data_IF_714709262476
#
_entry.id   IF_714709262476
#
_cell.length_a   1.000
_cell.length_b   1.000
_cell.length_c   1.000
_cell.angle_alpha   90.00
_cell.angle_beta   90.00
_cell.angle_gamma   90.00
#
_symmetry.space_group_name_H-M   'P 1'
#
loop_
_entity.id
_entity.type
_entity.pdbx_description
1 polymer ?
#
# COMPACT_ATOMS: atom_id res chain seq x y z
N UNK A 1 66.66 -22.71 34.26
CA UNK A 1 65.64 -23.04 33.60
C UNK A 1 64.38 -23.54 34.34
N UNK A 2 63.18 -23.35 33.79
CA UNK A 2 62.08 -23.82 33.95
C UNK A 2 61.09 -23.54 35.72
N UNK A 3 60.09 -23.58 35.92
CA UNK A 3 58.83 -22.74 34.83
C UNK A 3 57.65 -22.57 36.71
N UNK A 4 57.21 -21.97 36.11
CA UNK A 4 55.80 -21.68 36.41
C UNK A 4 55.06 -22.37 36.99
N UNK A 5 54.64 -21.64 38.56
CA UNK A 5 53.28 -21.78 39.21
C UNK A 5 52.92 -20.84 39.80
N UNK A 6 51.71 -20.19 39.17
CA UNK A 6 51.05 -19.10 40.05
C UNK A 6 49.88 -19.53 39.45
N UNK A 7 49.23 -19.98 40.79
CA UNK A 7 47.78 -20.34 41.02
C UNK A 7 47.38 -19.19 41.91
N UNK A 8 46.67 -18.27 41.49
CA UNK A 8 45.58 -17.19 42.57
C UNK A 8 44.81 -16.66 41.49
N UNK A 9 43.41 -17.50 41.31
CA UNK A 9 42.02 -17.09 41.53
C UNK A 9 42.40 -15.66 41.36
N UNK A 10 41.72 -14.57 40.39
CA UNK A 10 40.97 -13.18 40.97
C UNK A 10 39.62 -13.47 40.16
N UNK A 11 38.64 -12.98 41.49
CA UNK A 11 37.14 -13.08 41.14
C UNK A 11 36.81 -12.04 40.83
N UNK A 12 35.57 -11.49 39.73
CA UNK A 12 34.63 -10.50 39.56
C UNK A 12 35.88 -9.10 38.40
N UNK A 13 35.02 -9.43 37.22
CA UNK A 13 34.87 -8.37 36.73
C UNK A 13 34.48 -8.91 34.94
N UNK A 14 33.71 -9.91 34.99
CA UNK A 14 32.95 -10.51 33.58
C UNK A 14 31.66 -9.30 33.84
N UNK A 15 31.61 -8.22 33.50
CA UNK A 15 30.21 -7.62 33.07
C UNK A 15 29.86 -8.33 32.13
N UNK A 16 29.48 -9.37 32.21
CA UNK A 16 28.38 -9.29 31.00
C UNK A 16 27.60 -8.14 30.54
N UNK A 17 28.40 -7.58 29.59
CA UNK A 17 27.83 -6.77 28.48
C UNK A 17 26.63 -8.12 28.25
N UNK A 18 25.76 -8.45 28.31
CA UNK A 18 24.57 -8.91 27.47
C UNK A 18 24.45 -7.89 26.73
N UNK A 19 24.60 -7.46 26.04
CA UNK A 19 23.63 -6.54 24.96
C UNK A 19 22.13 -7.01 24.85
N UNK A 20 21.25 -6.91 25.74
CA UNK A 20 19.98 -7.20 25.35
C UNK A 20 19.58 -6.10 24.73
N UNK A 21 20.14 -6.29 23.46
CA UNK A 21 19.13 -5.73 22.42
C UNK A 21 18.22 -6.54 22.57
N UNK A 22 16.90 -5.83 23.08
CA UNK A 22 15.71 -6.11 23.27
C UNK A 22 15.65 -5.53 21.53
N UNK A 23 15.41 -6.32 20.82
CA UNK A 23 14.22 -6.83 19.07
C UNK A 23 13.56 -6.12 19.64
N UNK A 24 13.09 -4.73 19.51
CA UNK A 24 11.94 -4.18 19.91
C UNK A 24 11.47 -5.13 18.75
N UNK A 25 10.20 -6.21 19.34
CA UNK A 25 9.61 -6.74 18.47
C UNK A 25 8.54 -5.40 17.50
N UNK A 26 9.00 -5.19 16.31
CA UNK A 26 8.35 -4.45 15.60
C UNK A 26 6.66 -4.42 15.95
N UNK A 27 6.12 -3.72 16.70
CA UNK A 27 4.98 -4.24 16.97
C UNK A 27 4.29 -4.35 16.18
N UNK A 28 3.79 -5.67 15.89
CA UNK A 28 2.75 -5.94 15.38
C UNK A 28 1.25 -5.66 16.08
N UNK A 29 1.29 -4.28 16.28
CA UNK A 29 0.29 -3.49 16.71
C UNK A 29 -0.87 -3.85 15.88
N UNK A 30 -2.15 -4.54 16.17
CA UNK A 30 -3.41 -4.21 15.40
C UNK A 30 -4.10 -2.38 15.11
N UNK A 31 -3.55 -1.91 14.32
CA UNK A 31 -3.63 -0.20 14.26
C UNK A 31 -5.28 -0.82 14.40
N UNK A 32 -5.76 0.95 15.44
CA UNK A 32 -7.19 0.75 15.17
C UNK A 32 -8.05 0.43 14.16
N UNK A 33 -8.53 -0.43 13.99
CA UNK A 33 -9.44 -1.59 13.01
C UNK A 33 -9.91 0.37 11.83
N UNK A 34 -9.93 1.74 12.22
CA UNK A 34 -11.13 2.51 11.61
C UNK A 34 -10.08 3.91 12.02
N UNK A 35 -9.73 4.67 11.20
CA UNK A 35 -9.10 5.95 11.91
C UNK A 35 -10.03 6.98 12.59
N UNK A 36 -9.87 7.51 13.93
CA UNK A 36 -10.47 8.03 14.28
C UNK A 36 -12.21 9.28 14.24
N UNK A 37 -11.12 9.81 13.43
CA UNK A 37 -12.39 11.03 12.31
C UNK A 37 -12.72 10.55 11.17
N UNK A 38 -12.69 9.11 10.66
CA UNK A 38 -12.73 8.54 9.54
C UNK A 38 -14.23 9.50 8.81
N UNK A 39 -14.98 9.10 9.52
CA UNK A 39 -16.32 9.02 8.76
C UNK A 39 -16.66 11.05 8.54
N UNK A 40 -16.14 11.40 9.48
CA UNK A 40 -16.08 13.16 9.07
C UNK A 40 -15.16 13.42 7.52
N UNK A 41 -14.22 12.89 8.03
CA UNK A 41 -13.56 13.16 6.67
C UNK A 41 -14.12 12.66 5.21
N UNK A 42 -14.78 10.89 5.64
CA UNK A 42 -15.23 10.67 4.23
C UNK A 42 -17.00 11.28 3.74
N UNK A 43 -17.84 12.22 4.69
CA UNK A 43 -18.49 12.91 4.35
C UNK A 43 -18.02 14.28 3.94
N UNK A 44 -16.92 15.14 4.41
CA UNK A 44 -16.37 15.48 3.87
C UNK A 44 -16.03 15.87 2.54
N UNK A 45 -15.00 15.11 2.26
CA UNK A 45 -14.21 14.97 1.04
C UNK A 45 -13.94 13.67 0.07
N UNK A 46 -15.48 13.23 0.54
CA UNK A 46 -15.36 11.96 -0.48
C UNK A 46 -17.05 12.55 -1.35
N UNK A 47 -17.13 12.02 -2.52
CA UNK A 47 -18.36 12.46 -2.99
C UNK A 47 -18.34 11.23 -4.01
N UNK A 48 -20.04 10.87 -3.93
CA UNK A 48 -20.44 9.37 -4.64
C UNK A 48 -20.58 9.39 -6.04
N UNK A 49 -19.84 8.43 -6.92
CA UNK A 49 -20.19 8.37 -8.19
C UNK A 49 -21.00 7.34 -8.85
N UNK A 50 -21.66 7.39 -9.99
CA UNK A 50 -22.63 6.40 -10.31
C UNK A 50 -23.85 6.46 -9.44
N UNK A 51 -23.92 5.31 -9.51
CA UNK A 51 -25.65 5.10 -8.19
C UNK A 51 -25.57 4.83 -6.75
N UNK A 52 -23.98 5.46 -6.59
CA UNK A 52 -23.70 5.04 -5.38
C UNK A 52 -24.59 5.56 -4.30
N UNK A 53 -24.91 5.58 -2.87
CA UNK A 53 -24.91 6.52 -1.65
C UNK A 53 -24.48 7.20 -1.13
N UNK A 54 -24.70 7.98 -0.62
CA UNK A 54 -23.08 8.55 0.29
C UNK A 54 -23.03 7.80 1.63
N UNK A 55 -22.06 8.04 1.99
CA UNK A 55 -21.53 7.25 3.24
C UNK A 55 -22.32 7.24 4.41
N UNK A 56 -22.70 6.03 4.73
CA UNK A 56 -23.55 5.46 5.79
C UNK A 56 -22.34 4.85 6.83
N UNK A 57 -22.50 6.10 7.66
CA UNK A 57 -21.52 6.10 8.90
C UNK A 57 -21.91 4.97 10.35
N UNK A 58 -23.66 4.69 10.29
CA UNK A 58 -24.03 3.60 11.14
C UNK A 58 -23.67 1.99 10.53
N UNK A 59 -23.61 1.72 9.09
CA UNK A 59 -23.14 0.47 8.70
C UNK A 59 -21.50 0.58 8.53
N UNK A 60 -20.39 0.47 9.09
CA UNK A 60 -19.33 1.23 9.04
C UNK A 60 -18.66 -0.33 8.26
N UNK A 61 -19.05 -1.75 8.46
CA UNK A 61 -19.04 -2.90 7.53
C UNK A 61 -19.23 -2.88 6.10
N UNK A 62 -20.04 -1.74 5.84
CA UNK A 62 -20.24 -1.75 4.53
C UNK A 62 -19.53 -0.66 3.68
N UNK A 63 -18.41 0.01 4.13
CA UNK A 63 -17.52 0.74 3.83
C UNK A 63 -16.24 0.41 3.57
N UNK A 64 -15.71 0.82 2.41
CA UNK A 64 -14.56 0.11 1.81
C UNK A 64 -13.81 0.73 3.01
N UNK A 65 -12.40 -0.65 2.96
CA UNK A 65 -11.30 -0.11 4.13
C UNK A 65 -10.65 0.79 3.96
N UNK A 66 -10.27 1.57 2.65
CA UNK A 66 -9.38 2.70 2.31
C UNK A 66 -10.01 4.10 3.42
N UNK A 67 -11.24 3.79 2.69
CA UNK A 67 -12.20 4.95 3.28
C UNK A 67 -12.12 5.33 5.20
N UNK A 68 -12.11 4.22 5.82
CA UNK A 68 -12.46 4.22 7.21
C UNK A 68 -10.43 4.09 7.88
N UNK A 69 -9.27 3.92 6.83
CA UNK A 69 -8.06 4.77 7.36
C UNK A 69 -7.76 5.87 6.57
N UNK A 70 -8.90 6.65 6.13
CA UNK A 70 -8.76 8.22 5.67
C UNK A 70 -7.62 8.13 4.62
N UNK A 71 -7.31 6.71 4.34
CA UNK A 71 -6.59 6.41 2.64
C UNK A 71 -6.92 6.13 1.52
N UNK A 72 -7.43 7.84 1.20
CA UNK A 72 -7.91 7.94 0.04
C UNK A 72 -7.11 7.66 -1.46
N UNK A 73 -5.68 7.55 -1.24
CA UNK A 73 -5.09 6.70 -2.07
C UNK A 73 -4.91 5.35 -1.77
N UNK A 74 -5.61 4.48 -0.92
CA UNK A 74 -5.64 3.05 -0.88
C UNK A 74 -3.69 2.48 -0.80
N UNK A 75 -2.86 3.50 -0.50
CA UNK A 75 -1.60 2.83 -0.18
C UNK A 75 -1.59 1.78 1.08
N UNK A 76 -0.54 1.20 0.28
CA UNK A 76 0.13 -0.05 1.31
C UNK A 76 1.00 0.84 2.37
N UNK A 77 1.34 0.47 3.27
CA UNK A 77 2.06 0.85 4.63
C UNK A 77 3.92 0.58 4.04
N UNK A 78 4.88 1.26 3.58
CA UNK A 78 6.21 0.76 3.56
C UNK A 78 6.79 0.71 4.50
N UNK A 79 7.58 -0.76 4.36
CA UNK A 79 8.09 -1.17 5.59
C UNK A 79 9.02 -0.78 6.28
N UNK A 80 9.82 0.18 5.47
CA UNK A 80 10.75 0.98 5.91
C UNK A 80 11.13 1.93 6.81
N UNK A 81 9.66 2.79 6.05
CA UNK A 81 9.27 4.27 6.45
C UNK A 81 7.84 4.39 6.27
N UNK A 82 7.12 5.33 7.20
CA UNK A 82 5.78 5.23 7.20
C UNK A 82 5.96 6.54 6.37
N UNK A 83 4.20 6.92 6.16
CA UNK A 83 4.24 7.78 5.31
C UNK A 83 4.11 9.54 6.24
N UNK A 84 4.15 10.04 5.36
CA UNK A 84 3.80 11.15 6.55
C UNK A 84 2.26 11.64 6.65
N UNK A 85 2.31 12.36 8.12
CA UNK A 85 0.49 11.66 8.24
C UNK A 85 -0.06 10.69 8.86
N UNK A 86 0.71 9.92 8.89
CA UNK A 86 -0.05 8.67 9.61
C UNK A 86 0.71 8.38 11.42
N UNK A 87 -0.27 7.97 11.50
CA UNK A 87 -0.03 7.79 13.34
C UNK A 87 0.47 6.58 14.35
N UNK A 88 1.21 5.21 12.80
CA UNK A 88 1.92 4.29 12.99
C UNK A 88 3.26 5.19 12.77
N UNK A 89 3.82 4.12 13.98
CA UNK A 89 5.23 3.90 14.79
C UNK A 89 5.85 3.56 13.24
N UNK A 90 7.10 3.77 13.12
CA UNK A 90 8.20 2.93 11.93
C UNK A 90 8.15 1.90 12.44
N UNK A 91 8.52 0.96 11.06
CA UNK A 91 8.49 -0.76 11.56
C UNK A 91 7.15 -1.13 11.50
N UNK A 92 5.98 -0.62 11.75
CA UNK A 92 4.76 -1.02 11.92
C UNK A 92 4.06 -1.18 10.19
N UNK A 93 3.36 -2.37 10.18
CA UNK A 93 3.28 -3.20 8.54
C UNK A 93 1.61 -2.65 8.39
N UNK A 94 1.00 -1.60 9.29
CA UNK A 94 -0.18 -0.88 8.78
C UNK A 94 -1.66 -1.42 9.26
N UNK A 95 -2.04 -1.55 8.63
CA UNK A 95 -4.39 -1.85 9.19
C UNK A 95 -4.37 -2.93 7.77
N UNK A 96 -4.60 -4.46 8.73
CA UNK A 96 -4.92 -5.05 7.47
C UNK A 96 -6.39 -5.63 7.89
N UNK A 97 -7.32 -6.42 6.54
CA UNK A 97 -8.03 -6.59 6.81
C UNK A 97 -8.28 -7.94 7.66
N UNK A 98 -7.74 -7.57 8.89
CA UNK A 98 -7.57 -8.98 9.96
C UNK A 98 -7.44 -10.34 9.19
N UNK A 99 -6.65 -10.51 8.20
CA UNK A 99 -6.07 -11.48 7.60
C UNK A 99 -4.53 -12.06 8.16
N UNK A 100 -3.89 -11.81 8.53
CA UNK A 100 -2.75 -11.09 9.11
C UNK A 100 -1.77 -12.49 9.95
N UNK A 101 -2.18 -13.25 9.50
CA UNK A 101 -1.61 -14.46 10.03
C UNK A 101 -1.22 -15.62 8.67
N UNK A 102 0.27 -16.23 8.05
CA UNK A 102 1.25 -16.95 7.75
C UNK A 102 1.75 -17.92 8.55
N UNK A 103 1.77 -18.77 8.82
CA UNK A 103 2.46 -19.99 10.11
C UNK A 103 3.34 -19.28 10.23
N UNK A 104 3.76 -18.37 11.20
CA UNK A 104 5.20 -17.89 11.76
C UNK A 104 6.06 -16.86 11.21
N UNK A 105 5.74 -16.30 9.91
CA UNK A 105 6.17 -15.64 8.95
C UNK A 105 4.63 -13.94 8.88
N UNK A 106 5.77 -12.77 9.21
CA UNK A 106 5.28 -11.58 9.33
C UNK A 106 4.70 -11.54 7.88
N UNK A 107 3.23 -11.58 7.56
CA UNK A 107 2.19 -11.09 6.41
C UNK A 107 2.62 -9.58 5.69
N UNK A 108 2.92 -9.60 4.52
CA UNK A 108 2.87 -8.76 4.01
C UNK A 108 2.25 -6.96 4.70
N UNK A 109 2.91 -6.24 4.17
CA UNK A 109 2.15 -4.77 4.50
C UNK A 109 0.79 -4.32 4.45
N UNK A 110 0.47 -4.23 5.36
CA UNK A 110 -0.96 -4.00 5.10
C UNK A 110 -1.35 -2.18 5.02
N UNK A 111 -2.54 -1.76 4.96
CA UNK A 111 -2.68 -0.03 4.28
C UNK A 111 -2.62 0.92 5.04
N UNK A 112 -1.94 2.05 4.84
CA UNK A 112 -1.37 3.20 5.66
C UNK A 112 -3.03 3.73 6.38
N UNK A 113 -2.36 4.06 7.61
CA UNK A 113 -3.99 4.86 8.20
C UNK A 113 -3.46 6.02 8.29
N UNK A 114 -4.46 6.45 7.87
CA UNK A 114 -3.93 8.57 8.09
C UNK A 114 -4.45 9.13 9.39
N UNK A 115 -3.81 10.19 9.45
CA UNK A 115 -4.69 11.55 10.66
C UNK A 115 -5.79 12.21 9.57
N UNK A 116 -5.55 12.72 8.29
CA UNK A 116 -6.34 13.25 7.09
C UNK A 116 -5.93 12.75 6.01
N UNK A 117 -7.06 13.08 4.75
CA UNK A 117 -7.04 12.19 3.79
C UNK A 117 -5.93 13.23 2.82
N UNK A 118 -5.55 14.33 3.31
CA UNK A 118 -4.54 15.28 2.48
C UNK A 118 -3.67 14.76 2.44
N UNK A 119 -2.87 13.70 3.27
CA UNK A 119 -1.76 13.17 3.51
C UNK A 119 -1.96 11.78 2.46
N UNK A 120 -2.69 11.31 2.68
CA UNK A 120 -2.94 9.89 1.67
C UNK A 120 -2.44 10.26 -0.10
N UNK A 121 -3.36 11.34 -0.02
CA UNK A 121 -3.56 12.15 -1.76
C UNK A 121 -1.86 12.98 -1.80
N UNK A 122 -1.42 13.22 -1.00
CA UNK A 122 0.12 13.66 -1.18
C UNK A 122 0.96 12.23 -1.31
N UNK A 123 1.08 11.14 -0.41
CA UNK A 123 1.11 9.94 0.10
C UNK A 123 1.23 9.41 -1.84
N UNK A 124 0.14 9.38 -2.70
CA UNK A 124 -0.09 8.89 -3.65
C UNK A 124 1.02 9.61 -4.39
N UNK A 125 0.98 10.89 -4.45
CA UNK A 125 1.60 11.71 -5.68
C UNK A 125 3.13 10.95 -5.15
N UNK A 126 3.64 11.29 -4.20
CA UNK A 126 4.95 10.82 -4.03
C UNK A 126 5.35 9.59 -4.50
N UNK A 127 4.40 8.47 -4.45
CA UNK A 127 4.68 6.85 -4.81
C UNK A 127 4.96 6.94 -6.36
N UNK A 128 3.72 7.75 -7.07
CA UNK A 128 4.06 7.96 -8.70
C UNK A 128 5.12 9.03 -8.95
N UNK A 129 5.84 9.91 -7.72
CA UNK A 129 6.77 10.26 -8.32
C UNK A 129 8.10 9.80 -8.60
N UNK A 130 8.60 8.96 -7.62
CA UNK A 130 9.16 8.38 -7.02
C UNK A 130 9.32 7.25 -8.61
N UNK A 131 7.94 6.35 -9.03
CA UNK A 131 8.36 5.13 -9.86
C UNK A 131 8.39 5.91 -11.34
N UNK A 132 7.20 6.68 -11.44
CA UNK A 132 6.38 6.35 -13.07
C UNK A 132 7.80 7.06 -14.42
N UNK A 133 9.14 7.41 -13.51
CA UNK A 133 10.00 7.81 -14.49
C UNK A 133 10.61 6.46 -15.04
N UNK A 134 9.97 6.78 -16.64
CA UNK A 134 10.47 5.54 -17.66
C UNK A 134 10.04 4.50 -17.57
N UNK A 135 8.13 4.23 -16.94
CA UNK A 135 7.77 3.04 -16.91
C UNK A 135 6.31 3.38 -17.48
N UNK A 136 5.64 2.28 -17.99
CA UNK A 136 4.52 2.00 -18.79
C UNK A 136 3.40 1.98 -17.52
N UNK A 137 1.89 2.99 -17.89
CA UNK A 137 0.73 2.33 -17.09
C UNK A 137 1.10 1.02 -16.79
N UNK A 138 1.13 -0.24 -17.34
CA UNK A 138 1.10 -1.55 -17.07
C UNK A 138 2.50 -1.92 -15.99
N UNK A 139 3.84 -1.43 -16.04
CA UNK A 139 4.25 -1.66 -15.03
C UNK A 139 4.13 -0.80 -13.74
N UNK A 140 3.41 0.52 -13.94
CA UNK A 140 3.05 1.03 -13.04
C UNK A 140 2.09 -0.06 -11.68
N UNK A 141 1.05 -0.48 -12.78
CA UNK A 141 0.04 -1.15 -11.98
C UNK A 141 0.15 -2.58 -11.76
N UNK A 142 1.39 -2.93 -12.39
CA UNK A 142 2.02 -4.20 -11.76
C UNK A 142 2.80 -4.12 -10.09
N UNK A 143 3.25 -3.04 -10.12
CA UNK A 143 4.02 -2.34 -9.05
C UNK A 143 2.79 -1.97 -7.86
N UNK A 144 1.75 -1.25 -8.38
CA UNK A 144 0.63 -1.10 -7.52
C UNK A 144 -0.29 -1.70 -6.51
N UNK A 145 -0.43 -2.81 -7.37
CA UNK A 145 -1.76 -3.64 -7.05
C UNK A 145 -0.59 -5.43 -8.08
N UNK A 146 -0.18 -5.88 -7.16
CA UNK A 146 0.96 -7.03 -8.48
C UNK A 146 -0.39 -8.75 -8.36
N UNK A 147 0.58 -8.96 -9.75
CA UNK A 147 -0.15 -9.87 -9.95
C UNK A 147 -0.76 -11.03 -8.92
N UNK A 148 0.73 -11.21 -8.02
CA UNK A 148 0.99 -12.36 -7.12
C UNK A 148 -0.39 -12.11 -5.80
N UNK A 149 -1.06 -11.64 -5.70
CA UNK A 149 -1.86 -11.13 -4.81
C UNK A 149 -3.44 -11.25 -5.04
N UNK A 150 -4.31 -11.69 -4.40
CA UNK A 150 -5.44 -11.35 -4.48
C UNK A 150 -6.06 -10.77 -4.48
N UNK A 151 -7.16 -9.55 -4.65
CA UNK A 151 -8.17 -9.56 -4.54
C UNK A 151 -8.60 -8.99 -2.89
N UNK A 152 -7.92 -8.75 -2.28
CA UNK A 152 -8.15 -8.17 -0.68
C UNK A 152 -7.26 -8.93 0.09
N UNK A 153 -6.20 -9.18 0.05
CA UNK A 153 -5.06 -9.92 0.83
C UNK A 153 -5.38 -11.45 1.36
N UNK A 154 -7.00 -12.04 0.89
CA UNK A 154 -6.81 -13.51 1.30
C UNK A 154 -5.59 -14.45 0.90
N UNK A 155 -5.67 -15.93 1.57
CA UNK A 155 -4.89 -16.80 1.07
C UNK A 155 -5.91 -17.38 -0.90
N UNK A 156 -6.89 -17.11 -0.47
CA UNK A 156 -7.43 -17.32 -1.57
C UNK A 156 -8.82 -17.00 -1.73
N UNK A 157 -9.26 -16.64 -3.02
CA UNK A 157 -10.02 -15.82 -3.50
C UNK A 157 -10.73 -16.73 -4.97
N UNK A 158 -12.35 -17.26 -5.16
CA UNK A 158 -12.30 -17.92 -6.00
C UNK A 158 -12.20 -19.28 -6.48
N UNK A 159 -10.81 -19.89 -5.91
CA UNK A 159 -10.31 -21.07 -6.28
C UNK A 159 -8.14 -20.52 -6.95
N UNK A 160 -8.32 -19.18 -6.49
CA UNK A 160 -6.66 -18.12 -7.42
C UNK A 160 -6.33 -18.17 -5.23
N UNK A 161 -5.21 -19.09 -5.68
CA UNK A 161 -4.22 -18.38 -4.31
C UNK A 161 -3.00 -17.35 -4.50
N UNK A 162 -2.96 -17.08 -3.03
CA UNK A 162 -1.90 -15.79 -2.97
C UNK A 162 -0.53 -16.64 -3.58
N UNK A 163 0.10 -15.72 -4.29
CA UNK A 163 1.65 -16.20 -4.69
C UNK A 163 2.55 -15.33 -3.83
N UNK A 164 2.45 -14.27 -3.51
CA UNK A 164 3.56 -13.09 -3.57
C UNK A 164 4.23 -13.78 -2.12
N UNK A 165 5.48 -13.43 -2.85
CA UNK A 165 6.87 -14.28 -1.24
C UNK A 165 7.07 -15.55 -1.54
N UNK A 166 6.00 -16.39 -2.52
CA UNK A 166 5.92 -17.62 -2.61
C UNK A 166 7.62 -18.45 -3.80
N UNK A 167 8.06 -19.05 -3.47
CA UNK A 167 9.33 -19.60 -3.91
C UNK A 167 8.20 -20.54 -4.76
N UNK A 168 8.98 -20.86 -6.14
CA UNK A 168 8.30 -22.47 -6.78
C UNK A 168 8.65 -23.46 -5.98
N UNK A 169 8.86 -24.13 -5.44
CA UNK A 169 8.72 -25.25 -4.19
C UNK A 169 7.67 -25.47 -3.25
N UNK A 170 7.30 -24.06 -3.24
CA UNK A 170 6.22 -23.87 -1.75
C UNK A 170 4.99 -23.65 -2.45
N UNK A 171 5.09 -23.60 -3.90
CA UNK A 171 3.52 -24.09 -4.79
C UNK A 171 3.17 -25.21 -5.12
N UNK A 172 2.09 -25.41 -4.52
CA UNK A 172 1.34 -27.22 -4.51
C UNK A 172 1.06 -26.86 -6.02
N UNK A 173 1.34 -28.38 -6.25
CA UNK A 173 0.93 -28.78 -8.48
C UNK A 173 -0.67 -28.67 -7.88
N UNK A 174 -1.02 -29.35 -8.98
CA UNK A 174 -2.59 -28.30 -9.55
C UNK A 174 -3.53 -27.51 -8.85
N UNK A 175 -2.82 -26.58 -8.33
CA UNK A 175 -3.37 -24.98 -7.64
C UNK A 175 -3.18 -23.91 -8.83
N UNK A 176 -3.98 -22.93 -9.13
CA UNK A 176 -4.09 -21.93 -9.67
C UNK A 176 -3.75 -20.78 -8.69
N UNK A 177 -2.42 -20.50 -9.27
CA UNK A 177 -2.01 -19.24 -8.19
C UNK A 177 -2.12 -17.69 -9.08
N UNK A 178 -2.56 -16.57 -8.42
CA UNK A 178 -2.73 -15.12 -8.79
C UNK A 178 -0.91 -15.12 -9.14
N UNK A 179 -0.74 -15.23 -10.57
CA UNK A 179 0.50 -14.48 -11.06
C UNK A 179 -0.06 -14.02 -12.40
N UNK A 180 0.89 -13.06 -13.21
CA UNK A 180 1.18 -12.98 -14.21
C UNK A 180 1.04 -13.91 -15.45
N UNK A 181 -0.19 -13.42 -16.61
CA UNK A 181 -0.52 -14.33 -17.78
C UNK A 181 1.19 -14.97 -18.43
N UNK A 182 1.58 -16.07 -18.86
CA UNK A 182 2.44 -16.06 -19.53
C UNK A 182 2.69 -16.14 -21.21
N UNK A 183 1.20 -16.13 -21.47
CA UNK A 183 1.16 -15.69 -22.69
C UNK A 183 -0.52 -15.32 -23.31
N UNK A 184 -0.89 -13.56 -23.90
CA UNK A 184 -2.14 -13.67 -24.01
C UNK A 184 -2.27 -12.62 -22.80
N UNK A 185 -4.02 -12.65 -22.86
CA UNK A 185 -4.28 -11.63 -21.69
C UNK A 185 -5.38 -12.20 -20.64
N UNK A 186 -5.04 -12.13 -19.37
CA UNK A 186 -5.70 -12.26 -18.22
C UNK A 186 -7.04 -12.58 -18.48
N UNK A 187 -7.66 -13.95 -18.65
CA UNK A 187 -8.86 -14.39 -18.07
C UNK A 187 -9.94 -13.39 -17.16
N UNK A 188 -10.95 -13.51 -17.31
CA UNK A 188 -12.24 -12.96 -16.22
C UNK A 188 -12.06 -13.50 -15.23
N UNK A 189 -12.03 -14.62 -15.19
CA UNK A 189 -12.53 -15.32 -13.54
C UNK A 189 -10.72 -15.11 -12.54
N UNK A 190 -9.51 -14.96 -13.79
CA UNK A 190 -8.50 -14.81 -13.02
C UNK A 190 -8.59 -13.15 -12.25
N UNK A 191 -9.19 -12.24 -13.48
CA UNK A 191 -8.98 -10.87 -12.80
C UNK A 191 -10.35 -10.51 -11.91
N UNK A 192 -11.46 -11.28 -11.97
CA UNK A 192 -12.13 -11.34 -10.68
C UNK A 192 -11.66 -12.04 -8.95
N UNK A 193 -10.54 -12.16 -9.25
CA UNK A 193 -9.71 -13.08 -8.05
C UNK A 193 -8.35 -12.53 -7.77
N UNK A 194 -7.45 -12.07 -8.52
CA UNK A 194 -6.52 -11.70 -8.36
C UNK A 194 -6.56 -10.70 -8.41
N UNK A 195 -5.46 -9.55 -8.06
CA UNK A 195 -5.27 -8.21 -8.59
C UNK A 195 -4.67 -8.18 -10.08
N UNK A 196 -5.60 -7.90 -11.00
CA UNK A 196 -5.09 -7.54 -12.37
C UNK A 196 -4.45 -6.39 -12.91
N UNK A 197 -3.46 -5.76 -12.79
CA UNK A 197 -3.01 -4.63 -13.16
C UNK A 197 -3.19 -4.21 -14.83
N UNK A 198 -3.56 -5.30 -15.74
CA UNK A 198 -4.03 -5.28 -17.14
C UNK A 198 -5.11 -4.16 -17.07
N UNK A 199 -6.29 -4.38 -16.06
CA UNK A 199 -7.37 -3.89 -16.22
C UNK A 199 -7.59 -3.07 -15.40
N UNK A 200 -6.32 -2.44 -14.46
CA UNK A 200 -6.49 -1.33 -13.51
C UNK A 200 -5.45 -0.26 -14.52
N UNK A 201 -4.44 -0.53 -15.36
CA UNK A 201 -3.45 0.43 -15.97
C UNK A 201 -4.76 0.65 -17.77
N UNK A 202 -5.42 -0.17 -18.11
CA UNK A 202 -6.55 0.17 -19.30
C UNK A 202 -7.08 1.65 -18.58
N UNK A 203 -7.90 1.08 -16.97
CA UNK A 203 -8.71 1.91 -16.75
C UNK A 203 -7.79 3.39 -16.54
N UNK A 204 -6.44 3.54 -16.13
CA UNK A 204 -5.41 4.53 -16.10
C UNK A 204 -5.65 5.24 -17.48
N UNK A 205 -5.63 4.74 -18.17
CA UNK A 205 -5.36 4.99 -19.92
C UNK A 205 -7.07 5.36 -21.06
N UNK A 206 -7.60 4.99 -20.07
CA UNK A 206 -9.00 5.23 -20.57
C UNK A 206 -9.21 6.89 -20.89
N UNK A 207 -9.60 6.91 -22.55
CA UNK A 207 -10.23 8.46 -22.90
C UNK A 207 -8.74 9.57 -22.68
N UNK A 208 -7.33 9.12 -22.79
CA UNK A 208 -6.36 9.69 -22.89
C UNK A 208 -5.80 9.73 -24.43
N UNK A 209 -5.85 8.67 -24.87
CA UNK A 209 -5.55 8.74 -26.33
C UNK A 209 -4.05 7.54 -26.15
N UNK A 210 -3.55 7.46 -24.94
CA UNK A 210 -2.64 6.66 -24.83
C UNK A 210 -2.60 4.71 -24.30
N UNK A 211 -2.01 3.63 -24.90
CA UNK A 211 -2.18 2.59 -24.34
C UNK A 211 -1.63 2.17 -23.21
N UNK A 212 -1.92 1.49 -22.28
CA UNK A 212 -1.04 0.66 -21.21
C UNK A 212 0.42 0.36 -21.08
N UNK A 213 1.10 0.80 -22.35
CA UNK A 213 2.21 0.38 -22.86
C UNK A 213 3.16 1.62 -22.88
N UNK A 214 2.50 2.76 -23.06
CA UNK A 214 2.91 4.10 -23.21
C UNK A 214 3.37 4.42 -21.97
N UNK A 215 4.73 5.15 -21.87
CA UNK A 215 5.32 6.13 -20.89
C UNK A 215 4.23 6.67 -20.28
N UNK A 216 4.22 6.83 -18.76
CA UNK A 216 3.29 7.42 -17.40
C UNK A 216 4.29 8.51 -17.46
N UNK A 217 3.81 10.01 -18.59
CA UNK A 217 4.40 11.06 -17.97
C UNK A 217 3.18 11.96 -17.09
N UNK A 218 3.43 11.43 -15.79
CA UNK A 218 2.53 11.98 -14.67
C UNK A 218 2.81 13.38 -14.37
N UNK A 219 4.18 13.94 -14.52
CA UNK A 219 4.34 15.03 -13.94
C UNK A 219 5.14 16.10 -14.79
N UNK A 220 4.95 17.19 -14.58
CA UNK A 220 5.63 18.86 -15.44
C UNK A 220 7.17 18.83 -15.20
N UNK A 221 7.63 19.22 -16.14
CA UNK A 221 8.75 19.66 -15.65
C UNK A 221 9.59 20.05 -14.53
N UNK A 222 8.40 20.93 -13.69
CA UNK A 222 8.83 21.34 -12.39
C UNK A 222 8.68 20.44 -11.55
N UNK A 223 8.09 19.15 -11.42
CA UNK A 223 7.72 18.13 -10.71
C UNK A 223 6.40 17.97 -10.17
N UNK A 224 5.21 19.44 -10.63
CA UNK A 224 4.09 19.00 -9.97
C UNK A 224 3.49 17.51 -10.85
N UNK A 225 2.60 17.79 -10.11
CA UNK A 225 1.45 16.79 -10.64
C UNK A 225 0.82 17.47 -12.04
N UNK A 226 0.54 16.55 -13.27
CA UNK A 226 -0.45 17.18 -14.59
C UNK A 226 -1.76 16.70 -14.59
N UNK A 227 -2.51 17.36 -15.65
CA UNK A 227 -3.73 16.69 -15.24
C UNK A 227 -4.54 14.79 -15.39
N UNK A 228 -3.32 14.36 -16.43
CA UNK A 228 -3.36 13.01 -16.51
C UNK A 228 -3.00 12.10 -14.93
N UNK A 229 -2.24 13.13 -14.07
CA UNK A 229 -2.30 12.21 -12.72
C UNK A 229 -3.53 12.87 -11.78
N UNK A 230 -3.59 14.17 -12.36
CA UNK A 230 -4.81 14.19 -11.03
C UNK A 230 -5.81 13.63 -11.47
N UNK A 231 -6.05 13.05 -12.93
CA UNK A 231 -7.47 12.38 -13.27
C UNK A 231 -6.88 10.37 -13.05
N UNK A 232 -5.93 10.46 -13.05
CA UNK A 232 -5.61 9.12 -12.11
C UNK A 232 -5.98 8.89 -11.11
N UNK A 233 -5.39 9.83 -10.46
CA UNK A 233 -5.45 9.40 -8.50
C UNK A 233 -7.10 9.74 -8.41
N UNK A 234 -7.76 10.11 -8.97
CA UNK A 234 -9.51 10.23 -8.92
C UNK A 234 -10.34 9.38 -9.73
N UNK A 235 -9.73 8.96 -10.53
CA UNK A 235 -10.28 7.23 -11.06
C UNK A 235 -9.92 6.33 -10.62
N UNK A 236 -8.40 6.10 -10.02
CA UNK A 236 -7.97 5.10 -9.31
C UNK A 236 -8.93 4.69 -8.07
N UNK A 237 -8.87 6.20 -7.32
CA UNK A 237 -9.64 6.28 -6.01
C UNK A 237 -11.19 5.87 -5.95
N UNK A 238 -11.96 5.95 -7.39
CA UNK A 238 -13.14 5.30 -7.89
C UNK A 238 -13.66 3.68 -7.32
N UNK A 239 -12.29 3.10 -8.06
CA UNK A 239 -12.22 1.89 -8.05
C UNK A 239 -11.70 1.21 -6.54
N UNK A 240 -10.75 1.77 -6.47
CA UNK A 240 -10.13 1.41 -4.41
C UNK A 240 -11.14 1.53 -3.42
N UNK A 241 -12.10 2.81 -3.64
CA UNK A 241 -12.68 2.80 -2.64
C UNK A 241 -13.95 2.93 -2.73
N UNK A 242 -14.60 2.05 -4.02
CA UNK A 242 -15.89 1.31 -3.94
C UNK A 242 -16.62 1.57 -4.54
N UNK A 243 -16.18 3.13 -5.64
CA UNK A 243 -17.82 3.90 -6.19
C UNK A 243 -17.68 4.96 -5.45
N UNK A 244 -16.64 5.81 -4.37
CA UNK A 244 -16.06 7.17 -3.92
C UNK A 244 -15.34 7.50 -4.75
N UNK A 245 -15.24 8.89 -4.70
CA UNK A 245 -13.84 9.79 -5.28
C UNK A 245 -13.46 10.51 -4.54
N UNK A 246 -12.75 10.95 -4.25
CA UNK A 246 -12.20 12.58 -3.57
C UNK A 246 -12.37 13.59 -4.32
N UNK A 247 -12.89 14.95 -3.58
CA UNK A 247 -13.79 15.89 -4.46
C UNK A 247 -12.61 16.75 -4.50
N UNK A 248 -13.23 17.86 -5.07
CA UNK A 248 -11.46 19.17 -5.63
C UNK A 248 -10.85 19.70 -4.24
N UNK A 249 -11.39 19.57 -3.08
CA UNK A 249 -11.09 20.16 -1.93
C UNK A 249 -9.92 20.08 -1.22
N UNK A 250 -9.91 18.38 -1.28
CA UNK A 250 -9.27 17.27 -0.37
C UNK A 250 -7.90 17.50 -1.85
N UNK A 251 -8.34 17.28 -3.11
CA UNK A 251 -7.49 16.94 -3.86
C UNK A 251 -6.59 18.33 -3.82
N UNK A 252 -6.55 19.71 -3.85
CA UNK A 252 -5.99 20.40 -3.64
C UNK A 252 -5.28 20.58 -2.69
N UNK A 253 -5.90 20.32 -0.99
CA UNK A 253 -5.18 20.01 0.25
C UNK A 253 -3.98 19.61 -0.31
N UNK A 254 -4.23 17.59 -1.12
CA UNK A 254 -2.75 16.76 -1.45
C UNK A 254 -2.33 17.45 -1.78
N UNK A 255 -2.48 18.06 -3.37
CA UNK A 255 -1.53 18.76 -4.04
C UNK A 255 -1.04 19.97 -3.21
N UNK A 256 -0.82 20.47 -2.35
CA UNK A 256 -0.04 21.64 -1.67
C UNK A 256 1.25 21.01 -0.77
N UNK A 257 0.37 19.76 -0.21
CA UNK A 257 1.47 19.06 0.77
C UNK A 257 2.66 18.52 0.05
N UNK A 258 1.86 17.90 -1.25
CA UNK A 258 3.14 17.60 -2.08
C UNK A 258 4.14 18.52 -2.77
N UNK A 259 3.46 19.44 -2.87
CA UNK A 259 4.21 20.74 -3.40
C UNK A 259 5.84 21.25 -2.61
N UNK A 260 4.94 21.86 -0.92
CA UNK A 260 5.66 21.71 -0.21
C UNK A 260 6.90 20.65 -0.03
N UNK A 261 6.87 19.55 0.08
CA UNK A 261 7.39 18.43 0.30
C UNK A 261 8.47 18.97 -0.98
N UNK A 262 8.18 18.40 -2.20
CA UNK A 262 9.00 18.23 -3.62
C UNK A 262 10.25 20.34 -2.93
N UNK A 263 9.39 20.92 -2.77
CA UNK A 263 10.60 22.18 -2.38
C UNK A 263 11.62 21.49 -1.56
N UNK A 264 11.62 20.62 -0.29
CA UNK A 264 12.75 20.26 0.07
C UNK A 264 13.05 18.95 -0.12
N UNK A 265 13.45 18.77 -1.29
CA UNK A 265 13.89 17.79 -1.92
C UNK A 265 14.70 18.43 -2.91
N UNK A 266 14.68 19.66 -3.16
CA UNK A 266 15.77 20.52 -4.24
C UNK A 266 16.49 21.28 -3.11
#
# INVERSE_FOLDING_TARGET
MSRIFITKILPLLFTAFFSLSLSARADLYPVPADAPNWCENAKRYLTPTGSRKPIDCAKPKKVPLCIKLNNYGCLWQPTRAGWEGTDISKGNNGAHDNRGMRANEPINNGHSVFVHPKWSISAKFRWFYARAKNRSFLKLAERYLPWCDTQGSSKVKNGWYNSCGLKAHQLVKNRNYCRKPKTGNPTRDQCNSCNCPDEISAKWTNGTGLSIHDPAVLFNRNGTPNDLMMNLTLSNSTNELGGYRPNAKIMKEGGAVFSQWLKQQK
#
